data_IF_388700959657
#
_entry.id   IF_388700959657
#
_cell.length_a   1.000
_cell.length_b   1.000
_cell.length_c   1.000
_cell.angle_alpha   90.00
_cell.angle_beta   90.00
_cell.angle_gamma   90.00
#
_symmetry.space_group_name_H-M   'P 1'
#
loop_
_entity.id
_entity.type
_entity.pdbx_description
1 polymer ?
#
# COMPACT_ATOMS: atom_id res chain seq x y z
N UNK A 1 15.77 0.90 15.05
CA UNK A 1 15.92 0.44 13.71
C UNK A 1 15.89 -0.51 12.85
N UNK A 2 16.11 -1.88 13.28
CA UNK A 2 16.26 -3.07 12.73
C UNK A 2 14.33 -3.19 12.97
N UNK A 3 13.46 -3.24 13.80
CA UNK A 3 12.30 -3.50 13.67
C UNK A 3 11.13 -2.66 12.65
N UNK A 4 11.67 -1.49 12.27
CA UNK A 4 10.72 -0.71 11.57
C UNK A 4 10.72 -1.29 10.29
N UNK A 5 12.03 -1.78 9.34
CA UNK A 5 12.53 -2.08 8.05
C UNK A 5 11.53 -3.55 8.06
N UNK A 6 11.39 -3.97 9.22
CA UNK A 6 10.94 -5.46 8.96
C UNK A 6 9.57 -5.42 9.05
N UNK A 7 9.09 -3.76 10.17
CA UNK A 7 7.45 -3.76 9.64
C UNK A 7 7.48 -3.13 8.53
N UNK A 8 8.36 -2.49 7.77
CA UNK A 8 7.93 -1.96 6.48
C UNK A 8 8.23 -3.33 4.84
N UNK A 9 8.80 -4.09 5.61
CA UNK A 9 8.66 -5.47 4.84
C UNK A 9 7.11 -6.19 4.72
N UNK A 10 7.20 -6.28 6.02
CA UNK A 10 5.80 -7.12 6.46
C UNK A 10 4.39 -6.10 5.69
N UNK A 11 4.64 -5.22 6.00
CA UNK A 11 3.73 -4.01 4.89
C UNK A 11 3.42 -4.69 3.68
N UNK A 12 4.33 -4.00 3.55
CA UNK A 12 4.46 -4.85 1.64
C UNK A 12 4.09 -5.88 1.24
N UNK A 13 4.32 -7.13 1.82
CA UNK A 13 4.11 -8.14 1.87
C UNK A 13 2.02 -8.60 1.71
N UNK A 14 2.04 -7.84 2.69
CA UNK A 14 0.40 -7.70 3.04
C UNK A 14 -0.16 -7.12 1.97
N UNK A 15 0.21 -6.14 1.62
CA UNK A 15 -0.19 -5.35 0.18
C UNK A 15 -0.12 -6.57 -1.03
N UNK A 16 1.33 -6.94 -1.37
CA UNK A 16 1.22 -7.57 -2.73
C UNK A 16 0.69 -8.77 -2.40
N UNK A 17 0.09 -9.63 -1.04
CA UNK A 17 -0.64 -10.70 -1.11
C UNK A 17 -2.23 -10.27 -0.71
N UNK A 18 -2.61 -8.75 -1.07
CA UNK A 18 -3.89 -8.59 -0.93
C UNK A 18 -4.63 -8.68 0.34
N UNK A 19 -3.49 -8.92 1.57
CA UNK A 19 -3.94 -9.31 2.90
C UNK A 19 -4.99 -8.22 3.55
N UNK A 20 -5.88 -7.89 3.46
CA UNK A 20 -6.60 -6.75 4.24
C UNK A 20 -6.67 -6.78 5.46
N UNK A 21 -6.74 -8.07 6.21
CA UNK A 21 -6.66 -8.46 7.62
C UNK A 21 -5.08 -8.37 8.33
N UNK A 22 -4.26 -8.24 7.71
CA UNK A 22 -2.49 -8.03 8.01
C UNK A 22 -2.99 -6.33 7.65
N UNK A 23 -3.20 -5.74 6.69
CA UNK A 23 -2.94 -4.37 6.84
C UNK A 23 -4.19 -3.58 7.77
N UNK A 24 -5.35 -4.21 8.21
CA UNK A 24 -6.15 -3.33 9.40
C UNK A 24 -5.19 -3.57 10.36
N UNK A 25 -4.48 -4.63 10.87
CA UNK A 25 -3.55 -4.33 11.90
C UNK A 25 -2.04 -3.66 11.59
N UNK A 26 -2.33 -3.52 11.17
CA UNK A 26 -1.11 -2.41 10.71
C UNK A 26 -1.40 -0.85 10.72
N UNK A 27 -2.79 -0.85 10.61
CA UNK A 27 -3.52 0.45 11.10
C UNK A 27 -3.84 0.55 12.13
N UNK A 28 -3.62 -0.26 13.37
CA UNK A 28 -3.94 -0.21 14.92
C UNK A 28 -1.78 0.42 15.13
N UNK A 29 -1.51 -0.01 14.73
CA UNK A 29 -0.18 0.45 14.80
C UNK A 29 0.18 1.96 14.59
N UNK A 30 -0.23 2.23 13.17
CA UNK A 30 -0.23 3.74 12.89
C UNK A 30 -0.89 4.69 13.49
N UNK A 31 -1.92 3.98 14.25
CA UNK A 31 -3.08 4.81 15.00
C UNK A 31 -2.27 5.82 16.36
N UNK A 32 -1.45 4.62 16.86
CA UNK A 32 -0.51 5.02 17.88
C UNK A 32 0.64 6.37 17.25
N UNK A 33 1.11 5.84 16.32
CA UNK A 33 2.35 6.59 15.42
C UNK A 33 2.16 7.92 15.10
N UNK A 34 0.32 8.06 14.78
CA UNK A 34 0.07 8.97 14.34
C UNK A 34 -0.38 10.36 15.67
N UNK A 35 -0.52 9.14 16.35
CA UNK A 35 -0.51 10.00 17.60
C UNK A 35 0.40 10.93 18.11
N UNK A 36 1.39 10.07 18.37
CA UNK A 36 2.67 10.18 19.07
C UNK A 36 3.53 11.51 18.25
N UNK A 37 3.17 11.47 16.74
CA UNK A 37 3.64 12.47 15.57
C UNK A 37 2.95 13.61 15.35
N UNK A 38 1.87 13.68 16.19
CA UNK A 38 0.59 14.27 16.32
C UNK A 38 0.31 15.16 15.07
N UNK A 39 0.03 13.80 13.98
CA UNK A 39 -1.02 13.87 13.10
C UNK A 39 -2.45 13.68 12.86
N UNK A 40 -3.26 15.06 13.38
CA UNK A 40 -4.41 14.53 13.95
C UNK A 40 -5.25 14.17 12.68
N UNK A 41 -5.23 14.60 10.95
CA UNK A 41 -5.44 13.85 10.25
C UNK A 41 -5.71 12.71 10.21
N UNK A 42 -4.54 12.33 10.13
CA UNK A 42 -4.22 10.94 9.60
C UNK A 42 -4.46 10.19 10.96
N UNK A 43 -4.73 10.38 11.93
CA UNK A 43 -5.16 9.89 13.32
C UNK A 43 -6.95 9.92 13.57
N UNK A 44 -7.74 11.10 12.78
CA UNK A 44 -9.02 10.94 12.30
C UNK A 44 -9.47 9.46 11.54
N UNK A 45 -8.63 9.71 10.43
CA UNK A 45 -9.04 8.55 9.82
C UNK A 45 -8.41 7.10 10.08
N UNK A 46 -7.50 6.86 10.39
CA UNK A 46 -7.25 5.68 11.29
C UNK A 46 -8.31 5.07 12.40
N UNK A 47 -9.05 6.26 13.05
CA UNK A 47 -9.68 6.03 14.53
C UNK A 47 -11.17 5.49 13.31
N UNK A 48 -11.68 6.24 12.33
CA UNK A 48 -12.73 6.04 11.76
C UNK A 48 -12.43 4.70 11.21
N UNK A 49 -11.62 4.30 10.50
CA UNK A 49 -11.44 2.90 9.47
C UNK A 49 -11.57 1.71 10.47
N UNK A 50 -10.58 1.90 11.64
CA UNK A 50 -10.79 1.10 12.60
C UNK A 50 -12.27 0.73 13.38
N UNK A 51 -12.91 1.80 13.81
CA UNK A 51 -14.05 1.86 14.74
C UNK A 51 -14.93 1.07 13.49
N UNK A 52 -15.16 1.66 11.86
CA UNK A 52 -15.99 1.19 10.73
C UNK A 52 -15.59 0.13 10.57
N UNK A 53 -14.43 -0.96 10.55
CA UNK A 53 -14.36 -2.41 10.81
C UNK A 53 -14.66 -2.79 11.83
N UNK A 54 -14.37 -2.41 13.44
CA UNK A 54 -14.60 -3.18 14.59
C UNK A 54 -16.45 -3.08 14.82
N UNK A 55 -17.54 -2.78 14.13
CA UNK A 55 -19.03 -2.46 14.28
C UNK A 55 -19.71 -1.06 14.02
N UNK A 56 -18.78 -0.21 13.78
CA UNK A 56 -19.62 1.04 12.74
C UNK A 56 -20.81 0.68 11.56
N UNK A 57 -19.53 0.14 10.78
CA UNK A 57 -20.59 -0.38 9.86
C UNK A 57 -21.32 -1.67 9.47
N UNK A 58 -22.10 -1.97 9.00
CA UNK A 58 -23.12 -3.17 8.44
C UNK A 58 -22.01 -4.15 7.58
N UNK A 59 -21.95 -5.15 7.85
CA UNK A 59 -21.02 -6.43 7.49
C UNK A 59 -20.61 -6.65 6.42
N UNK A 60 -21.36 -6.53 5.26
CA UNK A 60 -20.54 -5.81 3.69
C UNK A 60 -19.78 -5.12 3.31
N UNK A 61 -20.22 -3.77 3.86
CA UNK A 61 -19.19 -2.73 3.97
C UNK A 61 -18.24 -2.77 4.75
N UNK A 62 -18.16 -3.63 5.84
CA UNK A 62 -16.72 -3.79 6.28
C UNK A 62 -16.06 -4.50 5.87
N UNK A 63 -16.31 -5.81 4.98
CA UNK A 63 -15.86 -6.64 3.89
C UNK A 63 -15.23 -5.57 2.86
N UNK A 64 -16.44 -5.01 2.27
CA UNK A 64 -15.73 -4.68 1.31
C UNK A 64 -14.47 -3.45 1.43
N UNK A 65 -14.16 -2.48 2.54
CA UNK A 65 -13.47 -2.03 3.54
C UNK A 65 -12.34 -2.65 3.49
N UNK A 66 -12.17 -3.68 4.09
CA UNK A 66 -11.32 -4.48 4.33
C UNK A 66 -10.32 -5.05 3.06
N UNK A 67 -11.34 -5.54 2.22
CA UNK A 67 -10.21 -6.04 1.22
C UNK A 67 -10.35 -4.96 -0.36
N UNK A 68 -11.33 -4.04 -0.33
CA UNK A 68 -11.34 -3.18 -1.22
C UNK A 68 -10.27 -1.91 -1.07
N UNK A 69 -8.79 -2.74 -1.05
CA UNK A 69 -7.60 -1.82 -0.84
C UNK A 69 -6.62 -2.22 -1.19
N UNK A 70 -6.33 -2.93 -2.40
CA UNK A 70 -5.66 -3.05 -3.42
C UNK A 70 -5.96 -3.37 -4.65
N UNK A 71 -5.88 -3.40 -5.64
CA UNK A 71 -5.85 -3.51 -6.85
C UNK A 71 -4.40 -5.09 -8.04
N UNK A 72 -5.38 -5.17 -8.45
CA UNK A 72 -4.20 -6.60 -9.36
C UNK A 72 -4.12 -5.96 -10.79
N UNK A 73 -3.59 -5.10 -10.92
CA UNK A 73 -3.30 -4.02 -12.43
C UNK A 73 -3.10 -5.05 -13.23
N UNK A 74 -2.06 -5.17 -13.23
CA UNK A 74 -1.29 -6.38 -14.72
C UNK A 74 -1.32 -7.84 -14.12
N UNK A 75 -2.57 -8.21 -13.27
CA UNK A 75 -2.54 -9.78 -12.90
C UNK A 75 -1.18 -10.88 -12.20
N UNK A 76 -1.40 -11.82 -12.22
CA UNK A 76 -0.54 -12.41 -11.29
C UNK A 76 -0.30 -12.45 -9.76
N UNK A 77 0.21 -13.33 -8.94
CA UNK A 77 0.68 -13.85 -7.63
C UNK A 77 1.72 -12.78 -6.98
N UNK A 78 1.50 -12.40 -5.94
CA UNK A 78 1.90 -11.33 -5.32
C UNK A 78 2.41 -9.99 -6.05
N UNK A 79 1.57 -9.57 -6.92
CA UNK A 79 1.51 -8.20 -7.91
C UNK A 79 0.81 -7.14 -7.62
N UNK A 80 -0.23 -7.10 -6.52
CA UNK A 80 -0.91 -6.45 -6.05
C UNK A 80 -0.60 -4.91 -5.76
N UNK A 81 -1.29 -4.14 -5.91
CA UNK A 81 -0.72 -2.83 -6.01
C UNK A 81 -1.73 -1.83 -4.77
N UNK A 82 -1.08 -1.23 -3.94
CA UNK A 82 -2.17 -0.06 -2.94
C UNK A 82 -2.78 1.03 -4.27
N UNK A 83 -4.43 0.92 -3.62
CA UNK A 83 -5.88 0.84 -4.70
C UNK A 83 -5.67 2.49 -4.92
N UNK A 84 -4.59 3.34 -3.51
CA UNK A 84 -4.84 4.77 -3.77
C UNK A 84 -3.63 5.27 -4.48
N UNK A 85 -2.52 4.63 -4.77
CA UNK A 85 -1.58 4.28 -5.54
C UNK A 85 -1.83 4.62 -7.11
N UNK A 86 -2.87 3.39 -7.30
CA UNK A 86 -3.64 3.17 -8.84
C UNK A 86 -3.98 4.26 -9.45
N UNK A 87 -5.33 5.14 -7.60
CA UNK A 87 -5.78 6.08 -8.27
C UNK A 87 -4.89 7.07 -8.65
N UNK A 88 -3.88 7.51 -8.59
CA UNK A 88 -3.31 8.83 -8.40
C UNK A 88 -2.27 8.28 -9.50
N UNK A 89 -1.78 6.56 -10.04
CA UNK A 89 -1.68 6.56 -11.69
C UNK A 89 -2.90 7.25 -12.57
N UNK A 90 -4.10 6.62 -12.12
CA UNK A 90 -5.24 7.13 -13.27
C UNK A 90 -5.64 8.64 -13.15
N UNK A 91 -5.03 9.40 -12.11
CA UNK A 91 -5.63 10.84 -12.47
C UNK A 91 -4.54 11.36 -13.09
N UNK A 92 -3.17 10.84 -12.94
CA UNK A 92 -2.01 11.61 -13.85
C UNK A 92 -2.47 11.44 -15.24
N UNK A 93 -2.60 10.00 -15.60
CA UNK A 93 -3.15 9.27 -17.25
C UNK A 93 -4.15 10.53 -17.53
N UNK A 94 -4.74 10.84 -16.78
CA UNK A 94 -5.97 11.53 -17.04
C UNK A 94 -5.80 12.75 -17.37
N UNK A 95 -4.91 13.49 -16.62
CA UNK A 95 -4.52 14.90 -17.17
C UNK A 95 -3.53 15.31 -18.22
N UNK A 96 -2.37 14.21 -18.29
CA UNK A 96 -1.89 13.97 -19.62
C UNK A 96 -2.48 13.69 -20.92
N UNK A 97 -3.50 13.12 -20.94
CA UNK A 97 -4.57 12.75 -22.03
C UNK A 97 -5.34 13.97 -22.40
N UNK A 98 -5.79 15.00 -20.94
CA UNK A 98 -6.51 15.73 -21.46
C UNK A 98 -5.62 17.19 -21.63
N UNK A 99 -4.49 16.71 -21.77
CA UNK A 99 -3.24 18.01 -22.02
C UNK A 99 -2.92 18.48 -23.26
N UNK A 100 -3.35 16.69 -23.82
CA UNK A 100 -2.93 16.49 -25.45
C UNK A 100 -3.91 17.39 -25.77
N UNK A 101 -5.81 17.35 -25.47
CA UNK A 101 -6.64 18.72 -26.07
C UNK A 101 -6.59 20.44 -25.82
N UNK A 102 -5.09 20.38 -25.78
CA UNK A 102 -4.82 21.78 -25.33
C UNK A 102 -5.61 22.85 -25.43
N UNK A 103 -6.41 22.54 -24.32
CA UNK A 103 -7.44 23.55 -23.64
C UNK A 103 -8.94 23.62 -24.15
N UNK A 104 -9.34 22.48 -25.66
CA UNK A 104 -10.55 22.35 -25.63
C UNK A 104 -11.13 21.43 -24.57
N UNK A 105 -11.69 21.67 -23.46
CA UNK A 105 -12.23 20.46 -23.01
C UNK A 105 -13.75 20.36 -22.56
N UNK A 106 -14.31 19.99 -24.12
CA UNK A 106 -15.91 19.77 -24.18
C UNK A 106 -15.81 18.63 -23.02
N UNK A 107 -17.04 18.54 -22.71
CA UNK A 107 -18.08 17.01 -22.09
C UNK A 107 -17.40 16.13 -22.61
N UNK A 108 -17.73 15.74 -24.28
CA UNK A 108 -17.23 14.76 -24.95
C UNK A 108 -16.06 14.71 -25.09
N UNK A 109 -15.23 15.43 -24.82
CA UNK A 109 -13.36 15.08 -25.16
C UNK A 109 -12.80 14.74 -23.76
N UNK A 110 -13.67 15.50 -22.63
CA UNK A 110 -13.82 14.56 -20.88
C UNK A 110 -14.13 13.50 -20.94
N UNK A 111 -15.43 12.90 -21.13
CA UNK A 111 -15.54 11.65 -21.03
C UNK A 111 -14.85 10.50 -22.09
N UNK A 112 -14.46 10.87 -23.15
CA UNK A 112 -13.39 9.83 -23.82
C UNK A 112 -12.11 10.08 -23.24
N UNK A 113 -11.63 10.62 -23.46
CA UNK A 113 -10.47 10.96 -22.28
C UNK A 113 -10.36 10.10 -20.72
N UNK A 114 -11.23 9.91 -20.18
CA UNK A 114 -11.58 9.23 -19.24
C UNK A 114 -11.91 7.93 -19.74
N UNK A 115 -12.71 7.28 -20.64
CA UNK A 115 -12.56 5.89 -20.91
C UNK A 115 -11.35 5.35 -21.71
N UNK A 116 -10.99 6.35 -22.36
CA UNK A 116 -9.35 5.55 -22.76
C UNK A 116 -8.47 5.48 -21.55
N UNK A 117 -8.68 5.85 -20.32
CA UNK A 117 -7.73 5.68 -19.79
C UNK A 117 -7.47 4.02 -18.87
N UNK A 118 -6.76 3.83 -18.63
CA UNK A 118 -6.23 2.20 -18.10
C UNK A 118 -6.05 1.17 -19.08
N UNK A 119 -6.91 -0.28 -18.95
CA UNK A 119 -6.50 -1.09 -19.83
C UNK A 119 -6.71 -1.01 -21.26
N UNK A 120 -7.95 -0.52 -21.58
CA UNK A 120 -8.25 -0.32 -22.33
C UNK A 120 -7.01 0.71 -23.67
N UNK A 121 -6.63 2.13 -22.73
CA UNK A 121 -5.73 2.81 -23.33
C UNK A 121 -4.54 2.28 -23.29
N UNK A 122 -3.98 1.58 -22.88
CA UNK A 122 -2.86 0.77 -22.70
C UNK A 122 -3.13 -0.70 -24.26
N UNK A 123 -4.17 -1.35 -24.13
CA UNK A 123 -4.66 -2.14 -25.36
C UNK A 123 -4.40 -0.97 -26.87
N UNK A 124 -4.75 -0.03 -26.49
CA UNK A 124 -5.18 0.54 -27.79
C UNK A 124 -3.38 1.32 -28.28
N UNK A 125 -2.67 1.44 -27.20
CA UNK A 125 -1.01 1.86 -27.33
C UNK A 125 -0.48 0.72 -27.96
N UNK A 126 -0.53 -0.45 -27.01
CA UNK A 126 0.18 -2.07 -27.74
C UNK A 126 0.10 -1.82 -29.11
N UNK A 127 -1.57 -2.09 -29.32
CA UNK A 127 -1.65 -1.92 -31.45
C UNK A 127 -1.33 -1.00 -31.99
N UNK A 128 -1.05 0.14 -31.81
CA UNK A 128 -0.33 1.73 -32.18
C UNK A 128 0.89 1.44 -32.52
N UNK A 129 1.05 1.06 -31.37
CA UNK A 129 2.92 0.72 -31.27
C UNK A 129 3.53 -0.71 -31.99
N UNK A 130 2.53 -1.40 -32.40
CA UNK A 130 3.02 -2.56 -33.23
C UNK A 130 2.69 -2.43 -34.71
N UNK A 131 1.92 -1.59 -35.23
CA UNK A 131 0.95 -1.47 -36.17
C UNK A 131 1.74 -0.03 -36.87
N UNK A 132 1.78 0.59 -35.93
CA UNK A 132 2.32 2.15 -36.57
C UNK A 132 3.41 3.03 -36.53
N UNK A 133 4.15 2.19 -35.51
CA UNK A 133 5.46 2.26 -34.70
C UNK A 133 6.77 1.41 -35.81
N UNK A 134 7.43 1.46 -36.54
CA UNK A 134 8.33 0.87 -37.62
C UNK A 134 9.67 0.84 -35.92
N UNK A 135 9.61 0.04 -35.53
CA UNK A 135 10.41 -0.15 -34.19
C UNK A 135 12.17 -0.22 -34.50
N UNK A 136 12.20 0.38 -34.97
CA UNK A 136 13.79 0.59 -34.56
C UNK A 136 14.33 1.00 -33.43
N UNK A 137 13.65 0.89 -32.39
CA UNK A 137 14.28 0.63 -31.38
C UNK A 137 15.40 0.04 -30.46
N UNK A 138 16.85 0.28 -30.59
CA UNK A 138 17.92 -0.48 -30.53
C UNK A 138 17.34 -0.87 -28.72
N UNK A 139 16.19 -1.93 -28.62
CA UNK A 139 16.46 -2.43 -27.06
C UNK A 139 17.82 -2.86 -26.83
N UNK A 140 18.38 -2.43 -25.71
CA UNK A 140 19.60 -3.11 -25.12
C UNK A 140 19.13 -4.11 -24.31
N UNK A 141 19.40 -5.15 -25.36
CA UNK A 141 19.73 -6.36 -24.54
C UNK A 141 20.35 -5.94 -23.02
N UNK A 142 19.77 -6.11 -21.53
CA UNK A 142 20.07 -6.34 -20.44
C UNK A 142 21.21 -7.43 -20.71
N UNK A 143 22.47 -7.35 -20.71
CA UNK A 143 23.47 -8.58 -20.76
C UNK A 143 22.58 -9.12 -19.78
N UNK A 144 22.35 -10.09 -19.08
CA UNK A 144 22.14 -11.34 -18.43
C UNK A 144 23.63 -12.63 -18.21
N UNK A 145 24.50 -10.85 -18.37
CA UNK A 145 25.41 -11.53 -17.47
C UNK A 145 25.60 -11.18 -16.32
N UNK A 146 26.08 -12.96 -15.97
CA UNK A 146 26.79 -13.34 -14.77
C UNK A 146 25.43 -13.55 -13.49
N UNK A 147 24.12 -13.23 -13.62
CA UNK A 147 23.14 -13.61 -12.66
C UNK A 147 23.38 -14.75 -11.78
N UNK A 148 23.65 -15.74 -12.28
CA UNK A 148 24.20 -17.15 -12.39
C UNK A 148 25.39 -16.97 -11.73
N UNK A 149 26.45 -16.88 -12.32
CA UNK A 149 27.75 -16.98 -11.99
C UNK A 149 28.17 -16.09 -10.27
N UNK A 150 27.05 -14.64 -10.33
CA UNK A 150 27.26 -14.08 -8.83
C UNK A 150 26.80 -14.93 -7.82
N UNK A 151 25.58 -15.40 -8.28
CA UNK A 151 24.81 -16.25 -7.70
C UNK A 151 25.84 -17.37 -6.74
N UNK A 152 26.46 -18.18 -8.07
CA UNK A 152 27.19 -19.43 -7.30
C UNK A 152 28.10 -18.63 -6.67
N UNK A 153 28.96 -17.50 -7.02
CA UNK A 153 30.00 -17.27 -6.06
C UNK A 153 29.80 -17.06 -4.74
N UNK A 154 27.98 -16.22 -4.51
CA UNK A 154 27.44 -15.82 -3.07
C UNK A 154 27.19 -17.42 -2.26
N UNK A 155 26.87 -17.99 -3.07
CA UNK A 155 26.52 -19.96 -2.50
C UNK A 155 28.12 -20.29 -2.27
N UNK A 156 28.86 -20.50 -2.92
CA UNK A 156 29.87 -20.84 -2.34
C UNK A 156 30.81 -20.23 -1.21
N UNK A 157 30.59 -18.57 -1.68
CA UNK A 157 30.96 -17.94 0.02
C UNK A 157 30.23 -18.83 1.23
N UNK A 158 28.91 -18.52 1.09
CA UNK A 158 27.94 -18.95 2.35
C UNK A 158 28.14 -19.98 2.86
N UNK A 159 28.42 -20.92 1.84
CA UNK A 159 28.75 -22.94 2.26
C UNK A 159 30.16 -22.60 3.07
N UNK A 160 31.05 -21.93 2.44
CA UNK A 160 32.40 -21.72 3.07
C UNK A 160 32.38 -21.25 4.38
N UNK A 161 31.88 -20.11 4.43
CA UNK A 161 31.48 -19.63 6.05
C UNK A 161 30.55 -20.18 6.78
N UNK A 162 30.21 -21.62 6.32
CA UNK A 162 29.26 -22.68 7.10
C UNK A 162 28.29 -21.63 8.07
N UNK A 163 27.27 -20.27 6.68
CA UNK A 163 26.98 -19.63 7.61
C UNK A 163 25.31 -20.00 8.18
N UNK A 164 24.84 -21.26 7.78
CA UNK A 164 23.53 -21.72 7.85
C UNK A 164 23.56 -23.22 8.24
N UNK A 165 25.09 -23.44 8.63
CA UNK A 165 25.42 -24.44 9.72
C UNK A 165 24.70 -24.52 10.86
N UNK A 166 23.92 -25.32 12.20
CA UNK A 166 24.15 -25.75 13.01
C UNK A 166 25.17 -25.40 13.88
N UNK A 167 25.21 -24.73 14.41
CA UNK A 167 27.23 -24.18 15.78
C UNK A 167 26.05 -24.14 16.86
N UNK A 168 26.84 -25.86 17.67
CA UNK A 168 26.58 -25.20 19.23
C UNK A 168 26.71 -24.34 19.60
N UNK A 169 26.39 -23.21 20.75
CA UNK A 169 26.68 -22.23 21.32
C UNK A 169 26.22 -20.93 20.27
N UNK A 170 25.96 -21.31 18.66
CA UNK A 170 25.81 -20.02 17.97
C UNK A 170 24.37 -19.75 18.50
N UNK A 171 24.00 -18.61 19.21
CA UNK A 171 22.90 -17.54 19.54
C UNK A 171 23.04 -16.56 18.90
N UNK A 172 22.32 -15.42 18.69
CA UNK A 172 22.53 -14.38 18.69
C UNK A 172 22.22 -13.61 20.35
N UNK A 173 23.46 -13.59 20.60
CA UNK A 173 23.04 -11.99 21.70
C UNK A 173 22.19 -11.54 21.96
N UNK A 174 20.36 -12.30 21.69
CA UNK A 174 19.55 -11.47 21.93
C UNK A 174 19.85 -10.41 22.90
N UNK A 175 19.69 -8.94 22.07
CA UNK A 175 19.47 -7.68 22.50
C UNK A 175 19.09 -7.66 24.27
N UNK A 176 20.31 -7.57 25.11
CA UNK A 176 19.86 -8.50 26.30
C UNK A 176 19.31 -6.81 27.09
N UNK A 177 19.75 -5.98 26.74
CA UNK A 177 19.25 -4.68 27.07
C UNK A 177 18.14 -4.07 26.26
N UNK A 178 17.55 -4.74 25.28
CA UNK A 178 16.84 -4.29 24.48
C UNK A 178 15.56 -4.31 25.46
N UNK A 179 15.34 -2.93 26.07
CA UNK A 179 13.70 -2.90 26.47
C UNK A 179 12.86 -2.49 25.31
N UNK A 180 11.86 -3.07 25.09
CA UNK A 180 10.44 -2.78 24.78
C UNK A 180 9.66 -1.71 25.21
N UNK A 181 9.70 -0.57 24.99
CA UNK A 181 9.17 0.34 25.89
C UNK A 181 8.64 2.05 24.65
N UNK A 182 8.30 1.23 23.62
CA UNK A 182 7.23 1.98 22.90
C UNK A 182 5.90 2.34 23.14
N UNK A 183 6.24 3.28 24.68
CA UNK A 183 4.85 4.11 25.12
C UNK A 183 4.43 5.35 24.27
N UNK A 184 3.37 5.36 23.83
CA UNK A 184 2.91 6.69 22.50
C UNK A 184 3.27 7.99 23.72
N UNK A 185 3.94 9.08 22.97
CA UNK A 185 4.08 9.90 23.56
C UNK A 185 3.27 10.64 24.28
N UNK A 186 3.00 10.80 26.13
CA UNK A 186 2.09 10.88 26.49
C UNK A 186 0.60 9.99 26.50
N UNK A 187 0.64 8.85 26.59
CA UNK A 187 -0.53 7.73 27.13
C UNK A 187 -1.72 8.56 27.82
N UNK A 188 -1.63 9.05 28.73
CA UNK A 188 -2.83 9.61 29.16
C UNK A 188 -3.63 10.57 28.39
N UNK A 189 -2.98 11.48 27.31
CA UNK A 189 -3.95 11.94 26.67
C UNK A 189 -4.57 11.03 25.43
N UNK A 190 -4.27 9.86 25.07
CA UNK A 190 -4.76 8.78 24.07
C UNK A 190 -5.96 8.70 24.47
N UNK A 191 -6.34 7.86 25.61
CA UNK A 191 -7.63 7.35 25.89
C UNK A 191 -8.55 8.97 25.57
N UNK A 192 -8.46 9.84 26.29
CA UNK A 192 -9.84 10.86 26.14
C UNK A 192 -10.00 11.24 24.83
N UNK A 193 -8.81 10.92 24.25
CA UNK A 193 -8.82 11.34 22.80
C UNK A 193 -9.53 10.54 21.64
N UNK A 194 -9.80 9.04 22.30
CA UNK A 194 -10.17 8.87 21.57
C UNK A 194 -11.86 8.35 21.94
N UNK A 195 -12.06 8.83 23.26
CA UNK A 195 -13.36 8.58 23.64
C UNK A 195 -14.08 9.74 22.84
N UNK A 196 -13.27 11.16 22.58
CA UNK A 196 -14.22 11.93 22.11
C UNK A 196 -14.23 12.10 20.49
N UNK A 197 -13.67 11.00 19.81
CA UNK A 197 -13.46 11.03 18.46
C UNK A 197 -15.08 9.44 18.42
N UNK A 198 -15.40 8.76 19.25
CA UNK A 198 -16.17 7.93 18.86
C UNK A 198 -16.96 8.41 19.93
N UNK A 199 -17.34 9.78 20.66
CA UNK A 199 -18.83 10.00 20.86
C UNK A 199 -19.24 10.91 19.55
N UNK A 200 -18.19 11.57 18.16
CA UNK A 200 -18.19 12.30 17.55
C UNK A 200 -18.92 11.51 16.22
N UNK A 201 -18.29 9.92 15.75
CA UNK A 201 -18.99 9.12 15.35
C UNK A 201 -20.63 8.95 15.58
N UNK A 202 -20.37 8.11 16.83
CA UNK A 202 -21.93 7.88 17.37
C UNK A 202 -23.09 9.31 17.48
N UNK A 203 -22.56 10.68 17.55
CA UNK A 203 -23.06 11.99 17.24
C UNK A 203 -23.87 12.29 15.65
N UNK A 204 -22.84 11.35 14.89
CA UNK A 204 -23.40 11.66 13.01
C UNK A 204 -23.96 10.24 12.69
N UNK A 205 -24.16 8.92 13.49
CA UNK A 205 -25.29 7.97 13.07
C UNK A 205 -26.29 8.22 13.51
N UNK A 206 -26.57 8.84 14.83
CA UNK A 206 -27.67 9.58 15.18
C UNK A 206 -28.31 10.74 14.34
N UNK A 207 -27.95 11.55 13.91
CA UNK A 207 -28.02 12.69 12.99
C UNK A 207 -28.86 11.55 11.60
N UNK A 208 -28.11 10.86 10.99
CA UNK A 208 -28.90 9.74 10.01
C UNK A 208 -29.93 9.30 9.72
N UNK A 209 -30.27 9.08 11.17
CA UNK A 209 -30.96 7.94 11.15
C UNK A 209 -32.55 8.74 12.16
N UNK A 210 -32.30 10.10 11.73
CA UNK A 210 -33.20 10.89 11.99
C UNK A 210 -33.91 11.91 11.17
N UNK A 211 -33.46 11.72 10.10
CA UNK A 211 -34.22 12.25 8.57
C UNK A 211 -34.44 11.16 7.51
N UNK A 212 -35.16 9.89 8.27
CA UNK A 212 -35.89 8.91 7.65
C UNK A 212 -37.10 9.43 8.01
#
# INVERSE_FOLDING_TARGET
>A
MAWLGLNLSCRRDAVREADGNAMITHWKLDLVHFFASKHPKYLILAHRLLASVHGWLPEKLREDIIHNRTVNYGGGIGRNLPMDFMNEILNRLFKELLSCAKGQYTNATIQRCSQIIGPLGEALDTVFDSQVVENELYRHRRRSGNRDENVKQLISFLQNVKLFAFTVGRNHKAFPDFQFSENPRNPGQFQPKMIQLSKKLDKRRRVILNDD
#
